data_IF_176337169277
#
_entry.id   IF_176337169277
#
_cell.length_a   1.000
_cell.length_b   1.000
_cell.length_c   1.000
_cell.angle_alpha   90.00
_cell.angle_beta   90.00
_cell.angle_gamma   90.00
#
_symmetry.space_group_name_H-M   'P 1'
#
loop_
_entity.id
_entity.type
_entity.pdbx_description
1 polymer ?
#
# COMPACT_ATOMS: atom_id res chain seq x y z
N UNK A 1 42.43 11.05 -63.80
CA UNK A 1 43.37 11.22 -62.18
C UNK A 1 42.15 10.47 -61.20
N UNK A 2 41.45 9.65 -61.75
CA UNK A 2 39.82 9.09 -60.76
C UNK A 2 40.18 8.19 -60.10
N UNK A 3 41.17 7.51 -60.58
CA UNK A 3 41.38 6.14 -60.41
C UNK A 3 41.96 6.44 -58.56
N UNK A 4 43.41 6.88 -58.83
CA UNK A 4 43.70 7.35 -57.11
C UNK A 4 42.58 8.01 -56.32
N UNK A 5 41.61 8.39 -56.55
CA UNK A 5 40.80 9.15 -55.96
C UNK A 5 39.69 8.27 -55.20
N UNK A 6 39.03 7.03 -55.86
CA UNK A 6 38.28 5.41 -56.09
C UNK A 6 39.45 4.47 -55.00
N UNK A 7 40.89 4.62 -55.02
CA UNK A 7 41.52 4.20 -54.55
C UNK A 7 41.94 4.36 -52.62
N UNK A 8 41.86 6.06 -52.80
CA UNK A 8 41.86 6.15 -51.59
C UNK A 8 40.37 6.43 -50.71
N UNK A 9 39.24 6.41 -51.51
CA UNK A 9 38.19 6.03 -51.34
C UNK A 9 37.77 4.86 -50.86
N UNK A 10 38.60 3.80 -51.13
CA UNK A 10 38.27 2.08 -51.17
C UNK A 10 38.90 1.69 -49.69
N UNK A 11 40.29 2.68 -49.73
CA UNK A 11 41.08 2.73 -48.03
C UNK A 11 40.82 3.09 -47.43
N UNK A 12 39.91 4.00 -47.25
CA UNK A 12 39.28 4.31 -45.99
C UNK A 12 38.01 3.54 -45.73
N UNK A 13 37.67 3.24 -46.32
CA UNK A 13 36.01 1.94 -46.50
C UNK A 13 36.65 0.69 -45.96
N UNK A 14 37.66 0.29 -46.64
CA UNK A 14 38.52 -1.52 -45.86
C UNK A 14 39.00 -0.94 -44.42
N UNK A 15 39.24 0.45 -44.04
CA UNK A 15 39.90 0.37 -42.72
C UNK A 15 38.45 0.91 -41.88
N UNK A 16 37.49 1.09 -42.43
CA UNK A 16 36.41 1.63 -41.49
C UNK A 16 35.28 0.37 -40.98
N UNK A 17 35.55 -0.49 -42.37
CA UNK A 17 35.19 -1.73 -42.15
C UNK A 17 35.81 -2.97 -41.92
N UNK A 18 37.03 -2.83 -41.15
CA UNK A 18 38.11 -3.23 -40.30
C UNK A 18 38.65 -4.22 -40.72
N UNK A 19 38.97 -4.13 -42.11
CA UNK A 19 39.16 -5.19 -43.15
C UNK A 19 40.96 -4.77 -43.31
N UNK A 20 41.45 -6.00 -42.57
CA UNK A 20 43.45 -5.79 -42.48
C UNK A 20 43.74 -6.59 -44.09
N UNK A 21 44.45 -5.34 -44.94
CA UNK A 21 45.06 -5.67 -45.92
C UNK A 21 46.38 -6.26 -46.21
N UNK A 22 47.03 -6.51 -45.36
CA UNK A 22 48.39 -6.30 -44.58
C UNK A 22 47.79 -8.20 -44.77
N UNK A 23 47.15 -8.93 -43.87
CA UNK A 23 46.87 -10.41 -43.64
C UNK A 23 46.26 -10.78 -44.67
N UNK A 24 45.26 -10.09 -45.32
CA UNK A 24 45.20 -10.50 -46.59
C UNK A 24 45.50 -11.10 -47.89
N UNK A 25 46.72 -10.21 -47.86
CA UNK A 25 48.16 -10.85 -48.59
C UNK A 25 48.85 -11.53 -48.17
N UNK A 26 48.91 -11.79 -47.11
CA UNK A 26 49.92 -13.11 -45.72
C UNK A 26 51.29 -12.09 -45.72
N UNK A 27 51.02 -10.80 -45.46
CA UNK A 27 52.71 -10.07 -45.24
C UNK A 27 52.21 -9.19 -44.13
N UNK A 28 53.33 -8.97 -43.46
CA UNK A 28 53.28 -8.39 -42.80
C UNK A 28 53.25 -6.35 -42.49
N UNK A 29 52.64 -6.14 -41.64
CA UNK A 29 52.63 -4.12 -42.39
C UNK A 29 53.84 -3.79 -42.06
N UNK A 30 54.76 -4.40 -41.71
CA UNK A 30 56.30 -3.49 -41.47
C UNK A 30 57.33 -3.82 -43.11
N UNK A 31 56.31 -4.41 -43.88
CA UNK A 31 57.06 -4.40 -45.42
C UNK A 31 56.54 -3.56 -46.16
N UNK A 32 57.56 -2.86 -45.90
CA UNK A 32 57.05 -1.25 -46.77
C UNK A 32 57.61 -1.54 -48.64
N UNK A 33 58.59 -2.30 -49.06
CA UNK A 33 58.95 -2.59 -50.47
C UNK A 33 57.62 -3.23 -50.89
N UNK A 34 57.75 -1.98 -51.84
CA UNK A 34 56.67 -2.92 -53.38
C UNK A 34 56.94 -4.32 -53.92
N UNK A 35 57.81 -4.61 -54.21
CA UNK A 35 58.67 -5.90 -54.79
C UNK A 35 58.01 -7.17 -54.19
N UNK A 36 57.71 -7.03 -52.45
CA UNK A 36 56.57 -8.15 -51.74
C UNK A 36 55.53 -8.03 -51.76
N UNK A 37 54.67 -6.67 -51.83
CA UNK A 37 53.75 -6.67 -51.96
C UNK A 37 53.21 -7.26 -53.09
N UNK A 38 53.93 -7.15 -54.49
CA UNK A 38 53.81 -7.59 -55.52
C UNK A 38 54.24 -9.43 -55.76
N UNK A 39 55.08 -9.85 -54.98
CA UNK A 39 55.34 -11.10 -54.53
C UNK A 39 54.06 -11.65 -54.17
N UNK A 40 53.88 -11.46 -52.96
CA UNK A 40 52.40 -11.63 -52.40
C UNK A 40 51.25 -11.67 -52.92
N UNK A 41 51.12 -10.56 -53.69
CA UNK A 41 49.37 -10.54 -54.53
C UNK A 41 49.67 -11.82 -55.32
N UNK A 42 51.28 -11.98 -56.11
CA UNK A 42 51.29 -13.40 -57.04
C UNK A 42 51.00 -14.45 -56.79
N UNK A 43 51.31 -14.63 -55.46
CA UNK A 43 51.07 -16.27 -54.62
C UNK A 43 49.55 -16.40 -54.17
N UNK A 44 49.19 -15.10 -53.48
CA UNK A 44 47.67 -15.10 -53.47
C UNK A 44 46.62 -14.83 -54.58
N UNK A 45 46.89 -14.42 -55.85
CA UNK A 45 46.32 -14.42 -56.50
C UNK A 45 46.09 -15.98 -56.85
N UNK A 46 47.30 -16.60 -57.57
CA UNK A 46 47.52 -17.89 -57.59
C UNK A 46 47.03 -18.70 -56.66
N UNK A 47 46.20 -18.62 -55.65
CA UNK A 47 45.45 -19.37 -54.74
C UNK A 47 44.15 -19.15 -55.17
N UNK A 48 43.49 -17.80 -55.38
CA UNK A 48 41.80 -17.64 -55.19
C UNK A 48 41.40 -17.00 -56.99
N UNK A 49 42.42 -17.03 -58.14
CA UNK A 49 42.09 -17.59 -59.54
C UNK A 49 40.98 -18.54 -59.57
N UNK A 50 39.80 -17.54 -60.23
CA UNK A 50 38.98 -18.64 -61.16
C UNK A 50 39.22 -19.91 -61.82
N UNK A 51 40.50 -19.97 -62.63
CA UNK A 51 40.69 -21.16 -63.41
C UNK A 51 41.10 -22.30 -62.37
N UNK A 52 42.08 -22.06 -61.03
CA UNK A 52 42.00 -22.98 -60.12
C UNK A 52 40.58 -23.44 -59.41
N UNK A 53 39.72 -22.29 -58.58
CA UNK A 53 38.86 -23.15 -57.99
C UNK A 53 37.47 -22.57 -58.40
N UNK A 54 37.12 -22.84 -59.95
CA UNK A 54 35.86 -23.54 -60.07
C UNK A 54 35.05 -22.93 -59.61
N UNK A 55 34.00 -24.08 -59.22
CA UNK A 55 33.07 -23.94 -58.42
C UNK A 55 32.90 -23.35 -56.77
N UNK A 56 34.24 -23.12 -56.78
CA UNK A 56 34.98 -22.78 -55.43
C UNK A 56 35.12 -21.12 -55.57
N UNK A 57 34.92 -20.69 -56.54
CA UNK A 57 35.51 -19.24 -57.11
C UNK A 57 34.69 -18.32 -56.23
N UNK A 58 35.75 -17.48 -55.41
CA UNK A 58 34.76 -16.00 -54.63
C UNK A 58 34.89 -14.84 -55.08
N UNK A 59 34.24 -14.45 -56.24
CA UNK A 59 34.29 -12.90 -57.02
C UNK A 59 34.68 -12.07 -55.73
N UNK A 60 33.91 -11.96 -54.67
CA UNK A 60 34.21 -10.78 -53.69
C UNK A 60 35.64 -11.24 -52.98
N UNK A 61 36.26 -12.20 -52.69
CA UNK A 61 37.40 -12.06 -52.55
C UNK A 61 38.53 -11.71 -53.67
N UNK A 62 38.21 -12.52 -54.68
CA UNK A 62 39.28 -11.88 -55.43
C UNK A 62 39.31 -10.77 -55.72
N UNK A 63 38.27 -9.47 -56.06
CA UNK A 63 38.16 -8.13 -56.14
C UNK A 63 38.85 -7.68 -55.08
N UNK A 64 38.58 -8.20 -53.55
CA UNK A 64 39.43 -7.90 -52.62
C UNK A 64 41.51 -7.77 -52.61
N UNK A 65 41.64 -8.66 -52.90
CA UNK A 65 42.99 -9.11 -53.22
C UNK A 65 43.94 -8.34 -54.09
N UNK A 66 42.53 -8.09 -55.66
CA UNK A 66 43.35 -7.24 -56.42
C UNK A 66 43.14 -5.42 -56.57
N UNK A 67 42.45 -5.26 -55.49
CA UNK A 67 42.14 -3.72 -54.36
C UNK A 67 42.91 -3.62 -53.51
N UNK A 68 43.25 -4.88 -52.74
CA UNK A 68 44.38 -4.79 -51.58
C UNK A 68 45.82 -4.76 -52.16
N UNK A 69 45.68 -5.33 -53.41
CA UNK A 69 47.66 -4.60 -53.98
C UNK A 69 47.49 -3.41 -54.67
N UNK A 70 46.43 -3.04 -54.99
CA UNK A 70 46.48 -1.07 -55.72
C UNK A 70 46.28 -0.22 -54.87
N UNK A 71 45.82 -0.74 -53.42
CA UNK A 71 45.86 0.45 -52.36
C UNK A 71 47.32 0.25 -51.84
N UNK A 72 48.18 -1.15 -51.58
CA UNK A 72 49.40 -1.29 -50.90
C UNK A 72 50.47 -1.17 -51.67
N UNK A 73 50.13 -0.63 -53.13
CA UNK A 73 51.18 -0.17 -54.16
C UNK A 73 51.10 1.18 -54.38
N UNK A 74 49.62 1.82 -55.02
CA UNK A 74 50.08 3.39 -54.44
C UNK A 74 50.72 3.86 -52.59
N UNK A 75 51.32 5.03 -53.09
CA UNK A 75 51.41 5.20 -51.67
C UNK A 75 50.62 6.42 -50.95
N UNK A 76 50.20 7.07 -51.69
CA UNK A 76 49.31 7.97 -50.92
C UNK A 76 47.83 6.98 -50.68
N UNK A 77 47.54 6.24 -51.60
CA UNK A 77 46.03 5.10 -50.76
C UNK A 77 46.61 3.88 -49.58
N UNK A 78 48.01 4.09 -49.72
CA UNK A 78 48.14 3.08 -48.19
C UNK A 78 48.73 3.80 -47.18
N UNK A 79 49.11 5.00 -47.94
CA UNK A 79 49.53 5.95 -46.38
C UNK A 79 48.09 6.55 -45.75
N UNK A 80 46.98 6.21 -46.71
CA UNK A 80 46.01 6.85 -46.26
C UNK A 80 44.87 5.59 -45.23
N UNK A 81 44.88 4.45 -46.08
CA UNK A 81 44.77 3.05 -44.82
C UNK A 81 45.58 3.29 -43.84
N UNK A 82 47.06 3.23 -43.80
CA UNK A 82 47.77 3.06 -42.18
C UNK A 82 47.19 3.74 -41.24
N UNK A 83 47.03 5.30 -41.71
CA UNK A 83 46.17 6.33 -40.78
C UNK A 83 45.15 6.30 -40.14
N UNK A 84 44.24 5.84 -41.13
CA UNK A 84 42.85 5.33 -40.84
C UNK A 84 42.79 3.96 -40.06
N UNK A 85 43.33 3.18 -40.40
CA UNK A 85 43.60 1.77 -38.77
C UNK A 85 44.40 2.64 -37.83
N UNK A 86 45.27 3.21 -37.76
CA UNK A 86 45.74 3.68 -36.73
C UNK A 86 44.76 4.38 -35.69
N UNK A 87 44.37 5.37 -36.71
CA UNK A 87 43.01 5.92 -35.68
C UNK A 87 41.57 5.53 -35.19
N UNK A 88 41.43 4.35 -36.11
CA UNK A 88 40.32 3.00 -35.50
C UNK A 88 40.72 2.64 -34.19
N UNK A 89 42.35 2.30 -34.38
CA UNK A 89 42.56 1.76 -33.00
C UNK A 89 43.01 2.67 -32.12
N UNK A 90 43.25 3.86 -32.24
CA UNK A 90 43.61 4.86 -30.90
C UNK A 90 42.34 5.30 -30.43
N UNK A 91 40.86 5.20 -31.20
CA UNK A 91 39.62 4.94 -30.84
C UNK A 91 38.85 4.35 -30.37
N UNK A 92 39.31 2.66 -30.51
CA UNK A 92 39.10 1.60 -29.77
C UNK A 92 39.70 1.55 -28.67
N UNK A 93 41.01 2.17 -28.42
CA UNK A 93 41.85 1.83 -27.21
C UNK A 93 41.03 2.92 -25.84
N UNK A 94 41.12 4.55 -26.77
CA UNK A 94 40.37 5.15 -25.65
C UNK A 94 38.99 5.31 -25.45
N UNK A 95 38.55 4.32 -26.39
CA UNK A 95 36.90 4.31 -25.35
C UNK A 95 37.17 2.89 -24.56
N UNK A 96 37.78 1.51 -24.52
CA UNK A 96 38.26 1.19 -23.52
C UNK A 96 38.52 1.63 -22.73
N UNK A 97 39.37 2.21 -22.55
CA UNK A 97 39.80 3.17 -21.35
C UNK A 97 39.27 3.80 -20.52
N UNK A 98 37.93 4.54 -21.08
CA UNK A 98 36.80 5.48 -20.71
C UNK A 98 36.14 4.70 -20.01
N UNK A 99 35.69 3.19 -21.38
CA UNK A 99 34.68 2.54 -20.73
C UNK A 99 35.29 1.45 -18.99
N UNK A 100 36.44 1.19 -19.20
CA UNK A 100 36.87 0.27 -17.68
C UNK A 100 36.75 2.26 -16.34
N UNK A 101 36.53 3.10 -16.78
CA UNK A 101 36.55 3.46 -15.20
C UNK A 101 35.06 3.75 -15.26
N UNK A 102 34.38 3.94 -16.62
CA UNK A 102 32.80 4.08 -16.55
C UNK A 102 32.42 2.67 -15.44
N UNK A 103 32.90 1.57 -16.09
CA UNK A 103 32.26 0.89 -15.44
C UNK A 103 33.03 0.57 -13.54
N UNK A 104 34.18 0.74 -13.85
CA UNK A 104 33.93 1.18 -11.94
C UNK A 104 33.29 1.98 -11.00
N UNK A 105 33.10 3.36 -11.76
CA UNK A 105 32.22 4.19 -11.03
C UNK A 105 30.92 3.80 -10.77
N UNK A 106 30.36 2.96 -11.90
CA UNK A 106 29.08 2.13 -12.09
C UNK A 106 28.83 1.19 -10.56
N UNK A 107 29.94 0.25 -10.67
CA UNK A 107 30.07 -0.96 -9.57
C UNK A 107 30.44 -0.54 -8.13
N UNK A 108 30.69 1.13 -8.03
CA UNK A 108 31.13 1.86 -6.79
C UNK A 108 29.63 2.14 -6.76
N UNK A 109 29.03 2.57 -7.45
CA UNK A 109 27.93 3.68 -7.37
C UNK A 109 27.05 2.41 -6.04
N UNK A 110 26.70 1.24 -7.69
CA UNK A 110 26.08 0.55 -6.94
C UNK A 110 26.03 -0.27 -5.78
N UNK A 111 27.42 -0.15 -5.40
CA UNK A 111 27.93 -1.21 -4.00
C UNK A 111 27.44 -0.09 -2.78
N UNK A 112 27.39 1.34 -2.91
CA UNK A 112 26.94 2.34 -2.21
C UNK A 112 25.81 2.47 -2.04
N UNK A 113 24.93 2.31 -2.60
CA UNK A 113 23.54 2.10 -2.92
C UNK A 113 22.75 1.16 -2.35
N UNK A 114 23.20 -0.33 -2.59
CA UNK A 114 23.22 -1.92 -1.88
C UNK A 114 23.41 -1.55 0.04
N UNK A 115 24.46 -0.60 -0.28
CA UNK A 115 25.17 -0.65 1.22
C UNK A 115 24.12 0.24 1.93
N UNK A 116 24.30 1.53 1.27
CA UNK A 116 22.46 2.25 2.16
C UNK A 116 21.24 1.82 2.16
N UNK A 117 21.16 0.82 1.14
CA UNK A 117 19.58 0.20 1.49
C UNK A 117 19.84 -1.12 2.34
N UNK A 118 20.83 -1.67 2.25
CA UNK A 118 21.01 -2.66 3.96
C UNK A 118 20.91 -2.10 4.93
N UNK A 119 21.52 -0.93 5.64
CA UNK A 119 21.67 -0.54 6.56
C UNK A 119 20.23 0.24 6.95
N UNK A 120 19.36 0.87 5.82
CA UNK A 120 18.08 1.19 6.20
C UNK A 120 17.41 0.17 6.44
N UNK A 121 17.32 -0.80 5.78
CA UNK A 121 16.58 -2.32 6.09
C UNK A 121 16.71 -2.53 7.36
N UNK A 122 18.04 -3.13 7.95
CA UNK A 122 18.63 -3.18 9.27
C UNK A 122 18.22 -2.11 10.71
N UNK A 123 17.94 -0.77 10.08
CA UNK A 123 17.60 -0.01 11.03
C UNK A 123 15.85 0.34 10.93
N UNK A 124 15.71 -0.17 10.26
CA UNK A 124 13.77 -0.57 9.73
C UNK A 124 13.78 -1.96 10.99
N UNK A 125 14.47 -2.88 10.69
CA UNK A 125 14.26 -3.85 11.56
C UNK A 125 14.57 -3.21 13.14
N UNK A 126 15.52 -3.43 13.43
CA UNK A 126 15.56 -2.59 15.08
C UNK A 126 14.55 -1.92 15.23
N UNK A 127 13.88 -0.81 14.52
CA UNK A 127 13.40 0.11 15.12
C UNK A 127 11.66 -1.08 15.44
N UNK A 128 11.54 -1.81 14.82
CA UNK A 128 10.09 -2.94 14.55
C UNK A 128 10.81 -3.81 15.93
N UNK A 129 11.88 -3.81 16.01
CA UNK A 129 12.20 -4.92 17.40
C UNK A 129 12.21 -3.65 18.96
N UNK A 130 12.66 -2.70 18.73
CA UNK A 130 12.00 -1.78 20.16
C UNK A 130 10.46 -1.72 19.89
N UNK A 131 9.96 -1.44 19.24
CA UNK A 131 8.77 -0.94 18.81
C UNK A 131 7.64 -2.10 19.59
N UNK A 132 8.04 -3.68 19.46
CA UNK A 132 7.91 -4.86 19.85
C UNK A 132 8.25 -4.96 21.32
N UNK A 133 9.52 -3.97 21.81
CA UNK A 133 9.78 -4.61 23.30
C UNK A 133 8.90 -3.54 24.65
N UNK A 134 9.10 -2.27 23.36
CA UNK A 134 8.01 -1.00 23.95
C UNK A 134 6.50 -1.29 24.36
N UNK A 135 5.76 -2.04 23.18
CA UNK A 135 4.57 -2.11 23.13
C UNK A 135 4.41 -3.57 24.62
N UNK A 136 5.07 -4.01 24.04
CA UNK A 136 4.69 -5.39 25.86
C UNK A 136 5.19 -4.52 27.27
N UNK A 137 6.40 -3.53 27.15
CA UNK A 137 6.55 -2.98 28.49
C UNK A 137 5.20 -2.00 28.70
N UNK A 138 4.78 -1.51 27.64
CA UNK A 138 3.54 -0.88 27.88
C UNK A 138 2.44 -1.88 28.32
N UNK A 139 1.79 -2.94 27.48
CA UNK A 139 1.06 -4.02 28.07
C UNK A 139 1.19 -4.07 29.67
N UNK A 140 2.27 -4.91 29.86
CA UNK A 140 2.39 -5.17 31.50
C UNK A 140 2.22 -3.87 32.06
N UNK A 141 2.33 -2.70 31.57
CA UNK A 141 2.40 -1.27 32.73
C UNK A 141 0.46 -1.13 32.94
N UNK A 142 0.31 -1.12 31.28
CA UNK A 142 -1.25 -1.22 31.28
C UNK A 142 -2.14 -2.25 31.94
N UNK A 143 -1.95 -3.54 32.19
CA UNK A 143 -1.90 -4.48 33.05
C UNK A 143 -2.04 -4.36 34.39
N UNK A 144 -0.82 -3.62 34.66
CA UNK A 144 -0.71 -3.11 36.43
C UNK A 144 -1.84 -2.08 36.88
N UNK A 145 -1.73 -1.05 36.04
CA UNK A 145 -2.84 -0.18 35.80
C UNK A 145 -4.54 -0.47 36.03
N UNK A 146 -4.44 -1.54 35.38
CA UNK A 146 -6.12 -2.30 35.09
C UNK A 146 -6.18 -3.10 36.46
N UNK A 147 -5.22 -3.61 37.22
CA UNK A 147 -5.73 -4.57 38.21
C UNK A 147 -5.52 -3.69 39.32
N UNK A 148 -4.84 -2.49 39.40
CA UNK A 148 -5.09 -1.71 41.01
C UNK A 148 -6.36 -0.72 40.76
N UNK A 149 -6.54 -0.43 39.31
CA UNK A 149 -8.06 0.33 39.16
C UNK A 149 -9.04 -0.74 39.40
N UNK A 150 -9.21 -1.63 38.91
CA UNK A 150 -10.43 -2.74 39.19
C UNK A 150 -10.47 -3.18 40.79
N UNK A 151 -9.22 -3.40 41.37
CA UNK A 151 -9.10 -3.08 43.15
C UNK A 151 -9.93 -1.91 43.67
N UNK A 152 -9.10 -0.85 43.44
CA UNK A 152 -9.67 0.38 43.67
C UNK A 152 -11.61 0.62 43.55
N UNK A 153 -11.65 0.15 42.33
CA UNK A 153 -13.29 0.20 42.17
C UNK A 153 -14.17 -0.81 42.97
N UNK A 154 -13.78 -2.35 43.18
CA UNK A 154 -13.91 -2.83 44.48
C UNK A 154 -14.10 -2.72 45.41
N UNK A 155 -13.32 -1.48 46.02
CA UNK A 155 -13.04 -1.33 47.69
C UNK A 155 -14.20 -0.21 47.49
N UNK A 156 -14.09 0.81 46.24
CA UNK A 156 -15.06 1.78 46.46
C UNK A 156 -16.69 1.02 46.72
N UNK A 157 -16.67 -0.16 45.78
CA UNK A 157 -17.86 -0.71 45.58
C UNK A 157 -18.48 -0.98 46.96
N UNK A 158 -17.71 -2.02 47.27
CA UNK A 158 -18.03 -2.59 49.13
C UNK A 158 -18.29 -1.59 50.14
N UNK A 159 -16.92 0.11 49.73
CA UNK A 159 -17.44 1.10 50.88
C UNK A 159 -18.84 1.65 50.33
N UNK A 160 -19.18 1.58 49.43
CA UNK A 160 -20.97 2.20 48.46
C UNK A 160 -21.37 0.96 49.09
N UNK A 161 -21.29 -0.03 49.18
CA UNK A 161 -22.70 -1.30 49.49
C UNK A 161 -22.93 -1.26 51.24
N UNK A 162 -21.45 -1.08 51.96
CA UNK A 162 -21.51 -0.67 53.03
C UNK A 162 -22.51 0.99 54.01
N UNK A 163 -22.14 1.89 53.03
CA UNK A 163 -23.08 2.98 53.37
C UNK A 163 -24.22 3.13 52.58
N UNK A 164 -24.17 1.62 51.84
CA UNK A 164 -26.14 1.86 51.28
C UNK A 164 -26.67 1.51 52.67
N UNK A 165 -27.65 2.60 53.51
CA UNK A 165 -28.81 1.97 54.12
C UNK A 165 -29.90 1.26 53.04
N UNK A 166 -30.60 0.58 53.64
CA UNK A 166 -31.78 0.05 53.13
C UNK A 166 -32.85 1.18 52.77
N UNK A 167 -33.22 1.64 51.83
CA UNK A 167 -34.32 2.66 52.36
C UNK A 167 -35.79 1.96 52.80
N UNK A 168 -36.09 3.16 53.49
CA UNK A 168 -37.48 2.42 54.12
C UNK A 168 -38.32 1.79 53.29
N UNK A 169 -38.50 2.24 51.96
CA UNK A 169 -39.55 1.31 51.10
C UNK A 169 -38.81 0.07 50.51
N UNK A 170 -37.68 -0.12 50.79
CA UNK A 170 -37.26 -1.72 50.60
C UNK A 170 -37.50 -2.74 51.60
N UNK A 171 -37.07 -2.39 52.35
CA UNK A 171 -37.86 -2.82 53.66
C UNK A 171 -39.07 -3.01 53.71
N UNK A 172 -39.92 -1.67 53.43
CA UNK A 172 -41.65 -2.48 53.64
C UNK A 172 -41.47 -3.29 52.20
N UNK A 173 -41.30 -2.80 51.47
CA UNK A 173 -41.54 -4.09 49.91
C UNK A 173 -41.08 -5.76 50.52
N UNK A 174 -40.06 -5.58 51.32
CA UNK A 174 -39.43 -6.72 51.57
C UNK A 174 -40.48 -7.65 52.43
N UNK A 175 -41.00 -6.46 53.76
CA UNK A 175 -41.87 -6.98 54.65
C UNK A 175 -43.55 -7.78 53.96
N UNK A 176 -43.80 -7.05 52.96
CA UNK A 176 -44.90 -7.27 52.08
C UNK A 176 -44.75 -8.48 50.91
N UNK A 177 -43.24 -8.81 50.59
CA UNK A 177 -43.32 -10.05 50.36
C UNK A 177 -43.28 -11.04 50.84
N UNK A 178 -42.72 -10.97 52.50
CA UNK A 178 -42.91 -12.22 53.46
C UNK A 178 -44.76 -12.60 53.84
N UNK A 179 -44.97 -11.59 54.09
CA UNK A 179 -46.39 -11.60 54.81
C UNK A 179 -47.10 -12.47 53.48
N UNK A 180 -46.91 -12.14 52.03
CA UNK A 180 -47.92 -12.76 51.24
C UNK A 180 -47.02 -14.42 51.00
N UNK A 181 -45.53 -14.89 51.44
CA UNK A 181 -45.39 -16.08 50.98
C UNK A 181 -45.57 -17.03 52.06
N UNK A 182 -46.06 -15.92 53.20
CA UNK A 182 -46.69 -16.82 54.65
C UNK A 182 -47.64 -16.88 54.34
N UNK A 183 -48.71 -16.09 53.80
CA UNK A 183 -50.10 -16.04 53.66
C UNK A 183 -50.37 -17.13 52.72
N UNK A 184 -49.10 -18.04 51.26
CA UNK A 184 -49.32 -18.78 50.59
C UNK A 184 -49.09 -20.11 51.37
N UNK A 185 -47.85 -20.34 52.22
CA UNK A 185 -47.70 -21.02 52.91
C UNK A 185 -48.82 -21.82 54.16
N UNK A 186 -49.55 -20.70 54.48
CA UNK A 186 -50.62 -20.94 55.21
C UNK A 186 -52.17 -21.41 54.72
N UNK A 187 -51.99 -20.94 53.27
CA UNK A 187 -53.26 -21.48 52.39
C UNK A 187 -53.09 -23.12 51.99
N UNK A 188 -51.21 -23.11 52.23
CA UNK A 188 -50.81 -24.17 51.20
C UNK A 188 -51.37 -25.60 52.53
N UNK A 189 -50.41 -24.62 53.83
CA UNK A 189 -50.98 -25.94 55.06
C UNK A 189 -52.30 -25.98 55.07
N UNK A 190 -53.39 -25.22 55.03
CA UNK A 190 -54.95 -25.26 54.95
C UNK A 190 -55.44 -25.96 53.97
N UNK A 191 -55.12 -26.17 52.72
CA UNK A 191 -55.13 -26.97 51.48
C UNK A 191 -54.56 -28.56 51.98
N UNK A 192 -53.13 -28.40 52.83
CA UNK A 192 -52.70 -30.00 52.46
C UNK A 192 -53.95 -30.68 53.88
N UNK A 193 -54.02 -29.78 55.34
CA UNK A 193 -55.21 -30.53 56.27
C UNK A 193 -56.37 -30.29 55.76
N UNK A 194 -56.74 -29.76 54.75
CA UNK A 194 -57.98 -30.21 54.05
C UNK A 194 -57.72 -31.69 52.89
N UNK A 195 -57.13 -31.92 52.50
CA UNK A 195 -56.92 -33.03 51.67
C UNK A 195 -56.96 -34.05 52.89
N UNK A 196 -56.65 -33.95 53.57
CA UNK A 196 -56.07 -35.60 54.65
C UNK A 196 -57.26 -36.27 55.36
N UNK A 197 -58.80 -35.19 54.77
CA UNK A 197 -60.17 -35.72 55.43
C UNK A 197 -61.09 -36.02 54.25
N UNK A 198 -61.29 -37.25 53.72
CA UNK A 198 -61.50 -37.90 52.56
C UNK A 198 -63.38 -38.08 52.17
N UNK A 199 -63.48 -38.23 51.06
CA UNK A 199 -65.02 -38.65 50.44
C UNK A 199 -65.76 -37.14 49.90
N UNK A 200 -66.36 -37.19 48.66
CA UNK A 200 -67.64 -36.54 48.47
C UNK A 200 -67.83 -35.90 46.92
N UNK A 201 -68.08 -36.09 46.39
CA UNK A 201 -68.47 -35.56 45.05
C UNK A 201 -69.99 -35.01 45.01
N UNK A 202 -69.99 -33.63 44.20
CA UNK A 202 -71.42 -33.54 43.65
C UNK A 202 -71.16 -31.62 42.35
N UNK A 203 -71.77 -31.49 41.80
CA UNK A 203 -71.33 -30.38 40.62
C UNK A 203 -72.37 -29.83 40.40
N UNK A 204 -72.35 -28.83 40.08
CA UNK A 204 -73.72 -27.56 39.15
C UNK A 204 -72.30 -26.22 39.38
N UNK A 205 -72.26 -25.59 38.17
CA UNK A 205 -72.61 -24.68 37.10
C UNK A 205 -73.47 -24.09 37.23
N UNK A 206 -73.29 -23.31 35.70
CA UNK A 206 -73.93 -21.89 35.32
C UNK A 206 -73.15 -20.47 35.59
N UNK A 207 -72.25 -20.43 34.43
CA UNK A 207 -72.12 -19.33 33.53
C UNK A 207 -73.01 -17.91 34.13
N UNK A 208 -71.30 -16.98 33.34
CA UNK A 208 -71.53 -15.37 33.49
C UNK A 208 -72.38 -15.07 32.22
N UNK A 209 -73.06 -13.86 32.64
CA UNK A 209 -72.84 -12.50 31.51
C UNK A 209 -72.34 -11.33 31.65
N UNK A 210 -71.29 -10.74 30.74
CA UNK A 210 -71.04 -9.41 31.04
C UNK A 210 -72.17 -8.38 30.99
N UNK A 211 -71.78 -7.17 31.31
CA UNK A 211 -72.67 -6.14 31.04
C UNK A 211 -71.75 -4.86 31.17
N UNK A 212 -71.40 -3.86 30.28
CA UNK A 212 -70.52 -2.49 30.45
C UNK A 212 -71.73 -1.55 30.66
N UNK A 213 -71.40 -0.46 31.01
CA UNK A 213 -71.45 1.04 30.30
C UNK A 213 -71.11 1.82 31.43
N UNK A 214 -70.82 3.07 30.78
CA UNK A 214 -70.22 4.26 31.90
C UNK A 214 -71.33 5.48 31.76
N UNK A 215 -71.43 6.52 32.90
CA UNK A 215 -70.78 7.88 32.42
C UNK A 215 -69.95 8.19 33.50
N UNK A 216 -69.53 9.68 33.07
CA UNK A 216 -69.73 10.82 32.26
C UNK A 216 -69.09 11.72 31.87
N UNK A 217 -69.06 12.89 32.10
CA UNK A 217 -67.94 13.84 31.69
C UNK A 217 -67.99 15.26 33.25
N UNK A 218 -66.95 16.15 33.21
CA UNK A 218 -66.52 17.08 32.96
C UNK A 218 -65.65 17.86 33.04
N UNK A 219 -64.98 18.92 33.49
CA UNK A 219 -64.72 19.42 32.06
C UNK A 219 -62.78 19.55 31.60
N UNK A 220 -62.48 20.29 30.54
CA UNK A 220 -61.36 20.71 29.77
C UNK A 220 -60.63 21.61 30.38
N UNK A 221 -59.23 21.77 30.08
CA UNK A 221 -58.31 22.87 30.24
C UNK A 221 -57.81 22.98 28.64
N UNK A 222 -57.50 24.04 28.39
CA UNK A 222 -56.84 24.55 26.91
C UNK A 222 -55.82 23.63 26.35
N UNK A 223 -56.20 23.76 24.84
CA UNK A 223 -55.15 22.24 23.71
C UNK A 223 -53.72 22.77 24.14
N UNK A 224 -53.07 21.83 25.20
CA UNK A 224 -51.66 21.37 25.40
C UNK A 224 -51.28 20.86 23.93
N UNK A 225 -50.28 21.32 22.95
CA UNK A 225 -49.77 20.84 21.92
C UNK A 225 -49.45 19.51 21.85
N UNK A 226 -50.09 18.48 21.16
CA UNK A 226 -49.56 17.12 20.62
C UNK A 226 -48.35 16.85 21.16
N UNK A 227 -47.64 15.97 21.46
CA UNK A 227 -46.56 15.63 22.08
C UNK A 227 -45.84 15.77 20.92
N UNK A 228 -44.73 16.07 20.52
CA UNK A 228 -44.02 15.89 19.07
C UNK A 228 -43.62 14.31 18.56
N UNK A 229 -44.29 13.98 17.64
CA UNK A 229 -43.18 12.86 16.81
C UNK A 229 -41.92 12.40 17.11
N UNK A 230 -42.28 11.30 17.75
CA UNK A 230 -40.56 10.28 17.46
C UNK A 230 -39.64 10.50 16.52
N UNK A 231 -39.94 10.79 15.48
CA UNK A 231 -39.32 11.09 14.28
C UNK A 231 -38.63 12.47 14.11
N UNK A 232 -39.63 13.50 14.77
CA UNK A 232 -38.83 15.16 14.68
C UNK A 232 -38.16 15.16 15.79
N UNK A 233 -38.26 14.48 17.34
CA UNK A 233 -37.34 14.26 18.08
C UNK A 233 -35.77 14.01 17.74
N UNK A 234 -36.07 12.41 16.76
CA UNK A 234 -34.71 11.86 16.35
C UNK A 234 -33.87 12.59 15.40
N UNK A 235 -34.52 13.63 14.67
CA UNK A 235 -33.98 14.71 13.77
C UNK A 235 -33.25 15.40 14.26
N UNK A 236 -34.08 16.16 15.32
CA UNK A 236 -33.55 17.39 16.38
C UNK A 236 -32.15 16.69 17.33
N UNK A 237 -32.05 15.50 17.65
CA UNK A 237 -31.09 15.28 18.65
C UNK A 237 -29.89 15.06 17.26
N UNK A 238 -29.98 14.62 16.60
CA UNK A 238 -29.25 14.74 15.47
C UNK A 238 -28.34 15.44 14.40
N UNK A 239 -29.50 16.53 14.44
CA UNK A 239 -29.32 18.40 14.01
C UNK A 239 -28.47 18.80 15.10
N UNK A 240 -28.89 18.20 16.43
CA UNK A 240 -28.21 19.15 17.95
C UNK A 240 -26.45 18.25 18.03
N UNK A 241 -26.45 17.46 17.99
CA UNK A 241 -25.37 16.74 18.02
C UNK A 241 -24.23 17.23 16.49
N UNK A 242 -24.50 17.22 15.51
CA UNK A 242 -23.62 17.72 14.31
C UNK A 242 -23.48 19.22 14.61
N UNK A 243 -24.67 20.37 15.10
CA UNK A 243 -23.87 21.44 15.87
C UNK A 243 -22.55 21.76 16.43
N UNK A 244 -23.07 20.44 17.87
CA UNK A 244 -21.79 20.33 18.68
C UNK A 244 -20.10 19.84 17.89
N UNK A 245 -20.19 19.08 16.99
CA UNK A 245 -19.29 18.65 16.08
C UNK A 245 -18.84 20.03 14.98
N UNK A 246 -19.71 20.58 14.42
CA UNK A 246 -19.25 22.05 13.75
C UNK A 246 -18.76 22.80 14.86
N UNK A 247 -19.30 22.95 15.98
CA UNK A 247 -18.63 24.08 17.08
C UNK A 247 -17.48 23.76 17.72
N UNK A 248 -17.24 22.24 17.43
CA UNK A 248 -15.64 21.62 17.99
C UNK A 248 -14.96 21.33 16.67
N UNK A 249 -15.41 21.72 15.96
CA UNK A 249 -14.26 21.83 14.62
C UNK A 249 -13.95 23.36 14.15
N UNK A 250 -14.85 24.17 14.56
CA UNK A 250 -14.54 25.57 14.42
C UNK A 250 -13.38 25.56 15.68
N UNK A 251 -13.74 25.44 16.97
CA UNK A 251 -12.28 25.40 17.82
C UNK A 251 -11.32 24.51 17.56
N UNK A 252 -11.08 24.07 16.83
CA UNK A 252 -9.78 23.15 15.56
C UNK A 252 -9.59 23.96 14.94
N UNK A 253 -10.06 24.90 14.35
CA UNK A 253 -9.75 26.21 13.21
C UNK A 253 -10.31 24.98 12.01
N UNK A 254 -11.00 24.35 11.68
CA UNK A 254 -11.64 23.21 10.79
C UNK A 254 -12.76 23.52 10.13
N UNK A 255 -13.63 24.45 10.79
CA UNK A 255 -14.73 24.77 10.39
C UNK A 255 -15.01 26.26 10.18
N UNK A 256 -15.68 26.60 9.60
CA UNK A 256 -15.84 28.67 9.58
C UNK A 256 -17.28 28.53 10.17
N UNK A 257 -17.46 29.77 10.89
CA UNK A 257 -18.44 30.43 11.47
C UNK A 257 -20.02 30.36 11.29
N UNK A 258 -19.43 30.25 9.72
CA UNK A 258 -21.16 30.24 8.84
C UNK A 258 -21.63 29.07 8.65
N UNK A 259 -20.66 27.82 9.06
CA UNK A 259 -21.03 26.39 9.02
C UNK A 259 -21.73 26.09 10.46
N UNK A 260 -20.97 26.78 11.38
CA UNK A 260 -21.67 26.86 12.23
C UNK A 260 -23.06 27.40 12.59
N UNK A 261 -23.34 28.46 12.06
CA UNK A 261 -24.41 29.07 12.33
C UNK A 261 -25.31 28.75 11.41
N UNK A 262 -25.32 27.92 10.12
CA UNK A 262 -26.41 27.49 9.60
C UNK A 262 -26.81 25.65 9.93
N UNK A 263 -25.42 25.05 10.94
CA UNK A 263 -26.47 24.14 11.43
C UNK A 263 -27.00 24.93 12.99
N UNK A 264 -27.10 25.73 13.54
CA UNK A 264 -27.74 26.18 14.42
C UNK A 264 -28.86 26.84 13.83
N UNK A 265 -29.05 27.30 12.61
CA UNK A 265 -30.44 27.71 12.31
C UNK A 265 -31.11 26.15 11.98
N UNK A 266 -30.32 24.90 11.06
CA UNK A 266 -31.53 23.70 11.00
C UNK A 266 -31.70 22.90 12.33
N UNK A 267 -31.03 23.50 13.40
CA UNK A 267 -31.39 23.06 14.91
C UNK A 267 -33.03 23.90 15.54
N UNK A 268 -33.52 24.91 14.97
CA UNK A 268 -33.55 26.06 15.26
C UNK A 268 -34.70 25.87 14.26
N UNK A 269 -34.69 25.38 13.10
CA UNK A 269 -36.07 24.90 11.94
C UNK A 269 -36.74 23.54 12.08
N UNK A 270 -35.89 22.66 13.17
CA UNK A 270 -36.59 21.35 13.78
C UNK A 270 -37.30 21.82 15.30
N UNK A 271 -37.31 22.76 15.18
CA UNK A 271 -38.07 22.83 16.95
C UNK A 271 -39.40 23.00 16.77
N UNK A 272 -40.44 22.26 17.14
CA UNK A 272 -41.93 22.51 17.07
C UNK A 272 -42.73 23.62 17.81
N UNK A 273 -41.88 24.75 18.07
CA UNK A 273 -42.30 25.71 18.74
C UNK A 273 -42.14 27.24 17.64
N UNK A 274 -41.56 26.27 16.25
CA UNK A 274 -40.75 27.46 15.24
C UNK A 274 -42.01 27.01 13.59
N UNK A 275 -42.48 25.78 14.35
CA UNK A 275 -44.06 25.32 13.33
C UNK A 275 -45.50 25.87 13.60
N UNK A 276 -45.16 27.10 13.07
CA UNK A 276 -46.74 28.02 13.21
C UNK A 276 -47.79 27.66 11.80
#
# INVERSE_FOLDING_TARGET
>A
MDNNKDLLAKAKEYSSNNVDLYDLLQIDSTVTEEKDVRRAWRKQSLNYHPDKLKDAFDPEKWELIETARDILLDAAARAAYDNARKAVLLRKAERDRVQGQRKRLIDELEAAEQEGKRQKLAEQEKARELERERARLAEEGRRRMAEESERFKRENLERLEREREPDEYDEKLAELQQRLDEKRRLKAEKKARKKGGVVGDAAADATTPAGAKTPESAPKPAPSAAPPKWEDLKARMIAAQRLKEARKAAEAGQATEEEVKQKYETVQALDPRNKV
#
